data_IF_801431599772
#
_entry.id   IF_801431599772
#
_cell.length_a   1.000
_cell.length_b   1.000
_cell.length_c   1.000
_cell.angle_alpha   90.00
_cell.angle_beta   90.00
_cell.angle_gamma   90.00
#
_symmetry.space_group_name_H-M   'P 1'
#
loop_
_entity.id
_entity.type
_entity.pdbx_description
1 polymer ?
#
# COMPACT_ATOMS: atom_id res chain seq x y z
N UNK A 1 -18.74 11.73 5.66
CA UNK A 1 -19.18 11.08 7.43
C UNK A 1 -20.29 10.29 7.11
N UNK A 2 -21.35 10.89 6.61
CA UNK A 2 -22.96 10.47 6.56
C UNK A 2 -22.86 8.72 6.19
N UNK A 3 -22.28 8.91 4.67
CA UNK A 3 -21.77 7.79 4.40
C UNK A 3 -20.78 6.25 4.94
N UNK A 4 -19.80 6.83 5.53
CA UNK A 4 -19.60 5.71 6.35
C UNK A 4 -20.25 5.58 7.85
N UNK A 5 -20.74 5.99 8.25
CA UNK A 5 -21.51 6.06 9.78
C UNK A 5 -22.84 5.00 8.50
N UNK A 6 -23.90 5.22 8.12
CA UNK A 6 -24.28 4.25 7.68
C UNK A 6 -24.30 3.19 7.14
N UNK A 7 -22.80 3.08 6.92
CA UNK A 7 -22.27 1.51 6.56
C UNK A 7 -21.62 0.93 7.64
N UNK A 8 -21.72 1.48 8.58
CA UNK A 8 -20.80 1.33 9.98
C UNK A 8 -19.74 0.83 9.69
N UNK A 9 -18.72 1.84 8.52
CA UNK A 9 -17.62 2.13 8.70
C UNK A 9 -16.78 2.41 9.54
N UNK A 10 -16.16 2.50 10.43
CA UNK A 10 -15.14 3.30 11.53
C UNK A 10 -13.62 3.87 10.38
N UNK A 11 -13.73 5.22 10.67
CA UNK A 11 -12.51 6.28 9.72
C UNK A 11 -11.31 6.14 10.48
N UNK A 12 -10.41 5.56 10.29
CA UNK A 12 -9.12 6.04 11.47
C UNK A 12 -8.83 7.87 11.18
N UNK A 13 -8.50 8.42 11.92
CA UNK A 13 -7.69 9.54 11.99
C UNK A 13 -6.57 9.58 11.56
N UNK A 14 -6.12 10.40 10.51
CA UNK A 14 -5.34 9.98 9.92
C UNK A 14 -4.31 11.56 9.45
N UNK A 15 -3.22 11.40 9.63
CA UNK A 15 -2.04 12.53 9.87
C UNK A 15 -2.31 12.68 7.86
N UNK A 16 -1.76 14.23 8.02
CA UNK A 16 -1.88 14.70 6.45
C UNK A 16 0.01 14.60 6.19
N UNK A 17 -0.41 13.87 4.72
CA UNK A 17 1.15 14.04 3.51
C UNK A 17 2.31 13.12 4.96
N UNK A 18 1.28 11.57 5.14
CA UNK A 18 2.30 10.15 5.52
C UNK A 18 1.87 8.96 5.00
N UNK A 19 2.40 9.51 3.87
CA UNK A 19 2.41 7.92 2.88
C UNK A 19 3.17 7.01 3.69
N UNK A 20 4.23 6.92 4.48
CA UNK A 20 4.45 5.73 5.33
C UNK A 20 3.99 4.80 6.17
N UNK A 21 2.59 5.87 6.57
CA UNK A 21 1.54 5.45 7.61
C UNK A 21 1.05 4.29 6.69
N UNK A 22 0.64 4.45 5.34
CA UNK A 22 -0.22 3.91 4.48
C UNK A 22 0.64 2.81 3.60
N UNK A 23 -0.21 1.52 4.09
CA UNK A 23 0.28 -0.07 4.14
C UNK A 23 -0.02 -0.45 2.61
N UNK A 24 -0.71 0.50 2.08
CA UNK A 24 -1.14 0.59 0.34
C UNK A 24 0.01 0.64 -0.32
N UNK A 25 0.54 1.95 -0.04
CA UNK A 25 1.92 2.01 -0.78
C UNK A 25 3.18 1.28 -0.66
N UNK A 26 3.06 0.24 0.07
CA UNK A 26 4.21 -0.84 -0.10
C UNK A 26 3.77 -1.45 -0.91
N UNK A 27 2.30 -1.84 -1.02
CA UNK A 27 1.84 -2.55 -2.12
C UNK A 27 1.81 -2.31 -3.22
N UNK A 28 1.35 -1.02 -4.13
CA UNK A 28 1.96 -0.53 -5.15
C UNK A 28 3.29 -0.89 -5.56
N UNK A 29 4.29 -0.39 -4.62
CA UNK A 29 5.57 -0.26 -4.87
C UNK A 29 5.63 -2.51 -5.49
N UNK A 30 5.26 -3.21 -4.39
CA UNK A 30 5.78 -4.67 -4.80
C UNK A 30 5.23 -5.25 -6.35
N UNK A 31 3.62 -4.45 -6.45
CA UNK A 31 2.79 -4.83 -7.86
C UNK A 31 3.30 -4.15 -8.90
N UNK A 32 4.08 -2.78 -8.84
CA UNK A 32 4.72 -2.67 -10.02
C UNK A 32 6.24 -3.31 -10.31
N UNK A 33 6.55 -3.16 -9.39
CA UNK A 33 8.02 -4.31 -8.94
C UNK A 33 7.66 -5.96 -9.86
N UNK A 34 6.74 -6.42 -9.58
CA UNK A 34 6.15 -7.55 -10.56
C UNK A 34 5.98 -7.63 -11.57
N UNK A 35 5.21 -6.35 -12.17
CA UNK A 35 4.33 -5.89 -13.36
C UNK A 35 5.46 -5.77 -14.35
N UNK A 36 6.51 -4.79 -14.00
CA UNK A 36 7.64 -4.81 -14.79
C UNK A 36 8.95 -5.46 -14.69
N UNK A 37 8.90 -6.63 -13.77
CA UNK A 37 10.06 -7.65 -14.15
C UNK A 37 10.67 -7.80 -15.13
N UNK A 38 11.88 -8.09 -15.43
CA UNK A 38 12.82 -8.10 -16.62
C UNK A 38 12.49 -6.78 -17.36
N UNK A 39 12.30 -5.95 -17.31
CA UNK A 39 12.41 -4.93 -17.62
C UNK A 39 11.68 -4.41 -19.07
N UNK A 40 9.70 -5.28 -18.38
CA UNK A 40 9.07 -5.64 -19.47
C UNK A 40 8.27 -4.45 -19.60
N UNK A 41 8.01 -4.28 -20.79
CA UNK A 41 7.19 -2.95 -21.80
C UNK A 41 6.20 -3.43 -21.80
N UNK A 42 5.02 -2.54 -21.96
CA UNK A 42 3.76 -2.82 -22.88
C UNK A 42 3.43 -1.60 -23.74
N UNK A 43 2.61 -2.26 -24.66
CA UNK A 43 2.44 -1.02 -26.06
C UNK A 43 0.98 -0.88 -25.39
N UNK A 44 0.05 -1.42 -25.19
CA UNK A 44 -1.41 -0.84 -25.01
C UNK A 44 -1.84 -1.26 -23.47
N UNK A 45 -2.84 -0.25 -22.98
CA UNK A 45 -2.78 -0.10 -21.99
C UNK A 45 -3.46 -1.39 -21.03
N UNK A 46 -4.21 -1.72 -22.26
CA UNK A 46 -5.34 -2.96 -22.11
C UNK A 46 -4.26 -4.37 -21.57
N UNK A 47 -3.00 -4.53 -22.88
CA UNK A 47 -1.88 -5.54 -21.80
C UNK A 47 -1.27 -5.23 -20.78
N UNK A 48 -1.23 -4.06 -20.29
CA UNK A 48 -1.08 -3.54 -18.75
C UNK A 48 -2.16 -3.69 -17.82
N UNK A 49 -3.15 -3.58 -18.01
CA UNK A 49 -4.16 -3.29 -17.35
C UNK A 49 -4.50 -5.65 -16.65
N UNK A 50 -4.25 -6.26 -17.81
CA UNK A 50 -4.54 -7.90 -17.64
C UNK A 50 -3.37 -8.23 -16.80
N UNK A 51 -1.87 -7.83 -16.97
CA UNK A 51 -0.85 -8.24 -16.28
C UNK A 51 -0.91 -7.62 -14.85
N UNK A 52 -1.34 -6.09 -14.37
CA UNK A 52 -1.68 -5.88 -13.03
C UNK A 52 -2.38 -6.69 -12.64
N UNK A 53 -3.98 -7.12 -13.20
CA UNK A 53 -5.07 -7.88 -12.73
C UNK A 53 -4.10 -9.05 -12.24
N UNK A 54 -3.75 -10.06 -13.13
CA UNK A 54 -3.23 -11.14 -12.55
C UNK A 54 -1.54 -11.70 -11.92
N UNK A 55 -0.97 -10.14 -11.94
CA UNK A 55 -0.14 -9.75 -10.52
C UNK A 55 -0.58 -9.38 -9.69
N UNK A 56 -1.91 -8.73 -9.18
CA UNK A 56 -2.15 -8.67 -7.95
C UNK A 56 -2.47 -9.68 -7.28
N UNK A 57 -3.06 -10.50 -8.33
CA UNK A 57 -4.26 -11.88 -7.58
C UNK A 57 -2.80 -13.23 -7.17
N UNK A 58 -1.61 -12.73 -7.55
CA UNK A 58 -0.44 -13.64 -7.39
C UNK A 58 0.14 -13.25 -6.16
N UNK A 59 -0.56 -12.10 -5.86
CA UNK A 59 0.23 -11.52 -4.00
C UNK A 59 -0.30 -12.42 -3.19
N UNK A 60 0.96 -12.89 -2.24
CA UNK A 60 0.45 -13.92 -1.17
C UNK A 60 -0.75 -12.87 0.08
N UNK A 61 -1.33 -13.74 0.32
CA UNK A 61 -2.20 -12.78 2.02
C UNK A 61 -0.86 -12.78 2.99
N UNK A 62 0.16 -13.22 2.76
CA UNK A 62 1.50 -13.68 3.83
C UNK A 62 1.95 -12.30 3.91
N UNK A 63 2.01 -11.65 2.78
CA UNK A 63 2.84 -10.04 2.27
C UNK A 63 1.91 -9.26 3.10
N UNK A 64 0.51 -9.25 2.39
CA UNK A 64 -0.11 -8.28 3.09
C UNK A 64 -0.67 -8.41 4.84
N UNK A 65 -0.64 -9.31 5.40
CA UNK A 65 -0.04 -9.56 6.35
C UNK A 65 0.71 -8.77 7.44
N UNK A 66 2.24 -9.23 6.72
CA UNK A 66 2.99 -8.59 7.40
C UNK A 66 3.65 -7.54 7.53
N UNK A 67 3.10 -6.48 6.21
CA UNK A 67 2.58 -5.47 6.41
C UNK A 67 1.42 -4.71 7.15
N UNK A 68 0.82 -5.66 7.58
CA UNK A 68 -0.36 -5.01 8.27
C UNK A 68 0.52 -4.98 9.58
N UNK A 69 1.06 -6.11 10.47
CA UNK A 69 1.73 -6.29 11.28
C UNK A 69 3.02 -5.81 11.07
N UNK A 70 3.79 -4.43 10.46
CA UNK A 70 4.41 -3.55 10.32
C UNK A 70 3.87 -2.38 11.01
N UNK A 71 2.94 -2.31 11.05
CA UNK A 71 2.69 -0.31 11.20
C UNK A 71 2.64 -0.15 12.48
N UNK A 72 2.82 -1.10 13.67
CA UNK A 72 3.37 -0.40 15.19
C UNK A 72 4.93 0.39 15.26
N UNK A 73 5.22 -0.72 14.33
CA UNK A 73 6.83 -0.35 14.32
C UNK A 73 6.86 0.74 13.41
N UNK A 74 6.40 1.23 12.14
CA UNK A 74 6.24 2.46 11.41
C UNK A 74 5.59 3.78 12.51
N UNK A 75 4.57 3.52 13.34
CA UNK A 75 3.92 4.38 13.89
C UNK A 75 5.32 4.80 15.21
N UNK A 76 5.77 3.66 16.03
CA UNK A 76 6.79 3.83 16.66
C UNK A 76 7.94 5.20 16.23
N UNK A 77 8.22 4.87 14.94
CA UNK A 77 9.47 5.22 14.09
C UNK A 77 9.22 6.88 14.13
N UNK A 78 7.55 7.49 13.41
CA UNK A 78 7.07 8.59 13.49
C UNK A 78 7.38 9.53 14.52
N UNK A 79 6.86 8.78 15.43
CA UNK A 79 7.05 9.16 17.18
C UNK A 79 7.92 9.97 17.10
N UNK A 80 9.17 8.57 17.14
CA UNK A 80 10.38 8.60 17.58
C UNK A 80 11.32 10.08 17.03
N UNK A 81 10.73 10.65 15.86
CA UNK A 81 11.39 11.24 14.56
C UNK A 81 10.37 12.69 14.48
N UNK A 82 9.70 12.83 15.82
CA UNK A 82 8.38 13.55 16.02
C UNK A 82 7.78 14.18 15.32
N UNK A 83 7.30 13.24 14.07
CA UNK A 83 6.62 13.68 12.67
C UNK A 83 7.63 13.51 11.50
N UNK A 84 8.58 13.40 11.74
CA UNK A 84 9.82 13.43 10.58
C UNK A 84 9.66 12.13 9.85
N UNK A 85 10.25 12.22 8.70
CA UNK A 85 10.36 10.88 7.64
C UNK A 85 11.30 9.79 8.47
N UNK A 86 10.66 8.73 7.92
CA UNK A 86 11.28 7.34 8.67
C UNK A 86 12.13 6.75 7.15
N UNK A 87 12.67 5.64 7.39
CA UNK A 87 13.23 5.00 6.67
C UNK A 87 12.37 3.85 5.57
N UNK A 88 11.25 3.80 5.84
CA UNK A 88 10.03 2.73 5.34
C UNK A 88 9.69 3.37 3.82
#
# INVERSE_FOLDING_TARGET
MKWFSSKKIEVLDWPANSPVLNPVEHVWGLLTRAVYRHDKQFQTVDELKDVIWDECGQHSPTNLESLTKSMPNRLCQVIQKFGGTTSY
#
